data_IF_493641401000
#
_entry.id   IF_493641401000
#
_cell.length_a   1.000
_cell.length_b   1.000
_cell.length_c   1.000
_cell.angle_alpha   90.00
_cell.angle_beta   90.00
_cell.angle_gamma   90.00
#
_symmetry.space_group_name_H-M   'P 1'
#
loop_
_entity.id
_entity.type
_entity.pdbx_description
1 polymer ?
#
# COMPACT_ATOMS: atom_id res chain seq x y z
N UNK A 1 -46.49 37.30 -23.20
CA UNK A 1 -47.77 37.44 -22.70
C UNK A 1 -48.06 36.82 -21.28
N UNK A 2 -48.65 37.49 -20.43
CA UNK A 2 -49.28 37.18 -19.44
C UNK A 2 -50.50 35.69 -19.78
N UNK A 3 -50.83 34.59 -18.69
CA UNK A 3 -51.67 35.02 -17.99
C UNK A 3 -51.17 34.85 -16.33
N UNK A 4 -51.48 35.54 -15.38
CA UNK A 4 -52.49 35.89 -14.36
C UNK A 4 -53.57 34.70 -13.88
N UNK A 5 -54.02 34.99 -12.56
CA UNK A 5 -55.06 34.68 -11.96
C UNK A 5 -55.09 33.38 -10.61
N UNK A 6 -55.79 33.42 -9.36
CA UNK A 6 -56.03 35.13 -8.96
C UNK A 6 -56.53 34.61 -7.38
N UNK A 7 -56.29 34.91 -6.27
CA UNK A 7 -57.43 34.67 -4.91
C UNK A 7 -56.69 34.06 -3.70
N UNK A 8 -57.26 33.77 -2.65
CA UNK A 8 -57.53 34.70 -1.74
C UNK A 8 -57.51 34.13 -0.49
N UNK A 9 -57.68 34.65 0.47
CA UNK A 9 -57.39 36.49 0.91
C UNK A 9 -57.10 36.91 2.47
N UNK A 10 -57.24 37.89 3.03
CA UNK A 10 -57.03 38.65 3.86
C UNK A 10 -56.94 38.36 5.42
N UNK A 11 -55.92 38.94 5.96
CA UNK A 11 -55.99 39.85 7.85
C UNK A 11 -54.95 40.69 7.59
N UNK A 12 -56.00 41.87 8.59
CA UNK A 12 -55.39 43.26 8.66
C UNK A 12 -54.34 43.56 9.83
N UNK A 13 -53.09 44.12 9.70
CA UNK A 13 -52.93 45.14 10.58
C UNK A 13 -51.28 45.81 10.08
N UNK A 14 -51.25 47.35 9.77
CA UNK A 14 -51.43 48.35 10.30
C UNK A 14 -49.89 49.08 10.53
N UNK A 15 -49.48 49.48 10.32
CA UNK A 15 -48.48 50.22 10.03
C UNK A 15 -47.97 50.96 11.41
N UNK A 16 -46.33 50.81 12.08
CA UNK A 16 -46.01 51.77 12.26
C UNK A 16 -44.32 52.09 12.31
N UNK A 17 -44.09 52.91 11.32
CA UNK A 17 -42.13 53.28 11.06
C UNK A 17 -42.10 54.00 12.65
N UNK A 18 -40.86 52.95 13.26
CA UNK A 18 -40.29 54.29 14.52
C UNK A 18 -39.08 54.09 14.14
N UNK A 19 -38.38 55.31 14.15
CA UNK A 19 -36.81 54.96 13.61
C UNK A 19 -36.51 54.99 15.34
N UNK A 20 -35.40 53.72 15.55
CA UNK A 20 -34.87 53.28 16.58
C UNK A 20 -33.21 54.24 16.77
N UNK A 21 -33.59 55.45 16.90
CA UNK A 21 -32.57 56.44 17.23
C UNK A 21 -31.79 55.92 19.22
N UNK A 22 -30.57 55.56 18.50
CA UNK A 22 -30.23 54.79 20.02
C UNK A 22 -29.87 55.99 21.35
N UNK A 23 -30.99 55.59 22.23
CA UNK A 23 -31.36 56.60 23.48
C UNK A 23 -30.40 55.26 24.65
N UNK A 24 -29.33 55.49 24.88
CA UNK A 24 -28.62 54.76 25.69
C UNK A 24 -29.25 55.34 27.17
N UNK A 25 -29.48 54.70 28.15
CA UNK A 25 -30.03 55.38 29.60
C UNK A 25 -29.10 56.32 30.15
N UNK A 26 -28.46 57.13 29.70
CA UNK A 26 -27.23 57.64 30.38
C UNK A 26 -27.59 58.00 31.91
N UNK A 27 -27.07 57.34 32.67
CA UNK A 27 -27.25 56.86 34.15
C UNK A 27 -26.51 58.16 34.74
N UNK A 28 -27.24 59.53 34.41
CA UNK A 28 -27.07 60.91 35.50
C UNK A 28 -27.29 60.55 36.63
N UNK A 29 -26.79 60.07 37.47
CA UNK A 29 -26.61 60.11 38.97
C UNK A 29 -26.62 61.91 39.24
N UNK A 30 -27.57 62.16 39.96
CA UNK A 30 -27.98 63.59 40.31
C UNK A 30 -27.09 63.90 41.32
N UNK A 31 -25.78 65.07 40.98
CA UNK A 31 -25.40 65.24 41.94
C UNK A 31 -26.01 65.56 43.16
N UNK A 32 -25.46 64.89 44.01
CA UNK A 32 -26.28 64.80 45.86
C UNK A 32 -25.71 66.22 46.55
N UNK A 33 -24.56 66.68 46.20
CA UNK A 33 -24.43 68.24 46.84
C UNK A 33 -24.24 69.51 45.58
N UNK A 34 -24.17 70.33 46.07
CA UNK A 34 -24.06 71.79 45.49
C UNK A 34 -22.94 72.10 45.32
N UNK A 35 -21.40 71.00 45.19
CA UNK A 35 -20.05 71.63 45.03
C UNK A 35 -19.21 71.00 46.50
N UNK A 36 -18.15 71.07 46.26
CA UNK A 36 -17.73 70.18 47.44
C UNK A 36 -17.43 70.83 48.76
N UNK A 37 -18.37 70.51 50.24
CA UNK A 37 -18.59 71.17 51.34
C UNK A 37 -20.19 71.13 51.13
N UNK A 38 -20.61 71.37 50.72
CA UNK A 38 -22.45 71.56 50.53
C UNK A 38 -23.01 70.35 51.22
N UNK A 39 -24.15 70.92 52.23
CA UNK A 39 -25.14 70.40 52.92
C UNK A 39 -25.84 69.07 51.81
N UNK A 40 -25.99 68.39 52.61
CA UNK A 40 -26.40 66.90 51.78
C UNK A 40 -28.07 67.11 51.51
N UNK A 41 -28.32 67.01 50.02
CA UNK A 41 -29.34 67.24 49.62
C UNK A 41 -30.59 66.10 50.07
N UNK A 42 -30.51 65.26 50.32
CA UNK A 42 -31.06 63.69 51.17
C UNK A 42 -31.32 64.35 52.37
N UNK A 43 -32.33 63.57 52.94
CA UNK A 43 -32.95 63.35 54.38
C UNK A 43 -32.15 61.65 54.87
N UNK A 44 -31.66 62.59 56.37
CA UNK A 44 -30.70 61.54 56.83
C UNK A 44 -30.91 59.74 56.81
N UNK A 45 -32.32 59.94 57.06
CA UNK A 45 -32.75 58.24 56.57
C UNK A 45 -32.57 57.80 55.18
N UNK A 46 -32.74 58.95 54.48
CA UNK A 46 -32.63 58.54 52.69
C UNK A 46 -31.36 58.14 52.54
N UNK A 47 -30.16 59.26 52.82
CA UNK A 47 -28.61 58.71 52.94
C UNK A 47 -28.21 57.52 53.51
N UNK A 48 -29.23 57.05 54.75
CA UNK A 48 -28.79 56.09 55.45
C UNK A 48 -29.13 54.62 54.80
N UNK A 49 -30.48 54.67 53.92
CA UNK A 49 -30.83 53.88 53.23
C UNK A 49 -30.20 53.52 52.01
N UNK A 50 -29.33 54.37 51.11
CA UNK A 50 -28.38 54.34 50.22
C UNK A 50 -27.20 53.96 51.18
N UNK A 51 -26.65 54.18 51.49
CA UNK A 51 -25.44 53.61 52.23
C UNK A 51 -25.70 52.28 52.76
N UNK A 52 -26.98 51.38 52.92
CA UNK A 52 -26.92 50.08 54.02
C UNK A 52 -27.13 48.72 52.63
N UNK A 53 -26.57 47.81 52.58
CA UNK A 53 -26.76 46.47 52.15
C UNK A 53 -27.96 46.40 52.34
N UNK A 54 -28.52 45.82 51.16
CA UNK A 54 -29.83 44.52 50.65
C UNK A 54 -29.80 43.45 52.01
N UNK A 55 -31.10 43.55 52.46
CA UNK A 55 -31.39 42.87 53.39
C UNK A 55 -30.86 43.05 55.03
N UNK A 56 -30.64 44.19 54.93
CA UNK A 56 -29.79 44.51 56.40
C UNK A 56 -31.19 45.17 57.28
N UNK A 57 -31.23 44.97 58.92
CA UNK A 57 -32.73 45.49 59.19
C UNK A 57 -32.13 47.10 59.50
N UNK A 58 -33.23 47.90 59.63
CA UNK A 58 -33.28 49.04 60.14
C UNK A 58 -32.40 49.54 61.54
N UNK A 59 -30.98 50.27 61.18
CA UNK A 59 -30.03 50.19 62.06
C UNK A 59 -28.71 49.24 61.61
N UNK A 60 -29.23 48.42 61.25
CA UNK A 60 -27.73 47.97 60.92
C UNK A 60 -26.17 48.68 59.98
N UNK A 61 -25.58 48.08 60.30
CA UNK A 61 -23.88 48.80 59.62
C UNK A 61 -23.99 49.42 58.28
N UNK A 62 -23.72 50.77 58.21
CA UNK A 62 -23.15 51.34 56.89
C UNK A 62 -22.17 51.33 55.98
N UNK A 63 -21.94 50.86 54.85
CA UNK A 63 -20.44 50.80 54.35
C UNK A 63 -20.49 49.55 54.57
N UNK A 64 -20.99 48.65 55.07
CA UNK A 64 -20.63 47.63 55.29
C UNK A 64 -19.42 47.48 56.73
N UNK A 65 -19.66 48.07 57.76
CA UNK A 65 -18.80 48.50 58.58
C UNK A 65 -17.70 49.04 58.19
N UNK A 66 -16.70 49.40 57.24
CA UNK A 66 -15.60 49.41 56.22
C UNK A 66 -15.41 51.26 55.94
N UNK A 67 -16.80 51.84 55.85
CA UNK A 67 -16.45 52.79 55.57
C UNK A 67 -17.84 53.95 56.24
N UNK A 68 -17.67 55.05 55.66
CA UNK A 68 -18.24 56.42 56.52
C UNK A 68 -19.28 56.74 55.12
N UNK A 69 -20.77 56.46 55.19
CA UNK A 69 -21.85 56.88 54.98
C UNK A 69 -21.62 58.11 54.77
N UNK A 70 -21.57 59.45 53.70
CA UNK A 70 -21.36 60.70 53.22
C UNK A 70 -22.38 61.17 52.15
N UNK A 71 -23.95 61.57 52.64
CA UNK A 71 -24.69 61.89 51.58
C UNK A 71 -25.57 60.93 50.74
N UNK A 72 -25.78 59.79 51.03
CA UNK A 72 -26.22 58.01 50.32
C UNK A 72 -24.86 57.99 49.82
N UNK A 73 -23.83 58.22 49.28
CA UNK A 73 -22.00 57.45 49.04
C UNK A 73 -21.49 57.07 49.96
N UNK A 74 -20.97 55.94 49.96
CA UNK A 74 -20.16 55.30 51.14
C UNK A 74 -18.55 55.76 51.08
N UNK A 75 -17.55 56.55 51.62
CA UNK A 75 -16.21 56.45 51.89
C UNK A 75 -15.42 55.70 52.59
N UNK A 76 -14.74 54.72 51.68
CA UNK A 76 -14.80 53.24 52.36
C UNK A 76 -12.82 54.20 53.17
N UNK A 77 -12.27 53.35 54.55
CA UNK A 77 -11.57 53.45 55.40
C UNK A 77 -10.38 52.87 54.69
N UNK A 78 -9.49 53.85 54.48
CA UNK A 78 -8.40 53.65 53.68
C UNK A 78 -6.62 53.19 55.37
N UNK A 79 -6.80 51.89 55.69
CA UNK A 79 -6.31 51.54 57.01
C UNK A 79 -4.97 50.52 56.31
N UNK A 80 -3.89 50.48 56.34
CA UNK A 80 -2.99 49.36 56.14
C UNK A 80 -3.62 48.49 56.74
N UNK A 81 -2.56 47.31 56.64
CA UNK A 81 -2.91 46.16 55.31
C UNK A 81 -4.45 46.27 54.39
N UNK A 82 -4.68 47.27 54.16
CA UNK A 82 -6.61 46.90 53.92
C UNK A 82 -7.11 48.21 53.06
N UNK A 83 -7.25 48.34 51.88
CA UNK A 83 -7.95 49.44 51.57
C UNK A 83 -9.18 48.54 50.79
N UNK A 84 -10.75 49.24 51.58
CA UNK A 84 -11.89 48.76 50.65
C UNK A 84 -12.45 49.72 49.52
N UNK A 85 -13.16 49.02 48.95
CA UNK A 85 -13.56 49.52 47.74
C UNK A 85 -14.93 49.00 47.61
N UNK A 86 -15.55 49.73 46.48
CA UNK A 86 -17.45 49.38 45.92
C UNK A 86 -18.43 50.77 46.67
N UNK A 87 -19.36 50.96 45.73
CA UNK A 87 -20.23 51.53 46.29
C UNK A 87 -21.06 51.72 47.67
N UNK A 88 -20.53 50.43 48.67
CA UNK A 88 -20.85 49.98 49.64
C UNK A 88 -19.66 49.61 50.57
N UNK A 89 -18.62 50.09 49.91
CA UNK A 89 -17.28 49.66 51.11
C UNK A 89 -17.33 47.89 51.14
N UNK A 90 -18.17 47.13 50.43
CA UNK A 90 -18.26 45.66 50.30
C UNK A 90 -16.95 45.35 50.03
N UNK A 91 -16.04 45.34 49.39
CA UNK A 91 -15.01 44.67 48.82
C UNK A 91 -13.82 45.22 49.57
N UNK A 92 -12.94 44.21 49.98
CA UNK A 92 -11.78 44.29 50.69
C UNK A 92 -10.54 44.10 49.21
N UNK A 93 -9.43 44.50 48.98
CA UNK A 93 -8.52 43.95 48.10
C UNK A 93 -8.38 41.86 48.61
N UNK A 94 -7.93 41.62 47.76
CA UNK A 94 -7.67 40.05 48.43
C UNK A 94 -8.46 39.46 47.10
N UNK A 95 -7.10 38.23 46.82
CA UNK A 95 -7.56 36.92 45.91
C UNK A 95 -8.71 36.85 45.33
N UNK A 96 -8.33 36.96 43.75
CA UNK A 96 -9.49 36.63 42.83
C UNK A 96 -9.35 35.23 42.66
N UNK A 97 -10.71 34.48 42.42
CA UNK A 97 -10.99 32.57 42.39
C UNK A 97 -9.89 32.36 41.78
N UNK A 98 -8.87 31.38 42.17
CA UNK A 98 -7.81 30.85 41.08
C UNK A 98 -8.00 29.53 39.80
N UNK A 99 -7.49 30.18 38.96
CA UNK A 99 -7.79 29.19 37.78
C UNK A 99 -6.37 28.69 37.40
N UNK A 100 -6.36 26.97 37.58
CA UNK A 100 -4.82 26.32 37.13
C UNK A 100 -3.71 27.04 38.05
N UNK A 101 -3.85 27.44 39.33
CA UNK A 101 -2.75 28.23 39.79
C UNK A 101 -2.76 29.63 39.90
N UNK A 102 -3.06 30.02 38.90
CA UNK A 102 -3.19 31.71 38.74
C UNK A 102 -4.25 32.66 38.99
N UNK A 103 -3.68 33.15 39.17
CA UNK A 103 -5.35 34.30 40.01
C UNK A 103 -5.66 35.23 39.00
N UNK A 104 -6.17 35.08 38.41
CA UNK A 104 -6.75 34.91 36.93
C UNK A 104 -5.82 35.76 35.92
N UNK A 105 -6.04 35.76 34.17
CA UNK A 105 -5.47 36.35 34.01
C UNK A 105 -5.43 38.11 33.37
N UNK A 106 -6.40 38.44 33.95
CA UNK A 106 -6.30 39.92 33.74
C UNK A 106 -6.53 40.53 34.68
N UNK A 107 -6.81 42.00 34.85
CA UNK A 107 -6.95 43.00 35.76
C UNK A 107 -8.13 42.58 36.70
N UNK A 108 -7.82 41.91 38.25
CA UNK A 108 -8.78 41.67 38.69
C UNK A 108 -9.61 42.96 39.84
N UNK A 109 -10.71 42.85 39.67
CA UNK A 109 -11.53 44.00 40.32
C UNK A 109 -12.56 43.32 41.09
N UNK A 110 -12.95 43.83 43.10
CA UNK A 110 -13.76 42.86 43.47
C UNK A 110 -14.12 41.03 43.40
N UNK A 111 -12.90 40.83 43.51
CA UNK A 111 -13.04 39.24 43.24
C UNK A 111 -13.62 38.59 41.65
N UNK A 112 -13.46 39.69 40.82
CA UNK A 112 -14.10 39.29 39.61
C UNK A 112 -12.56 39.77 38.35
N UNK A 113 -12.11 38.94 37.62
CA UNK A 113 -11.52 38.98 36.53
C UNK A 113 -12.03 39.75 35.08
N UNK A 114 -11.30 40.95 35.41
CA UNK A 114 -11.98 42.18 33.83
C UNK A 114 -10.63 41.93 33.06
N UNK A 115 -11.05 40.97 31.82
CA UNK A 115 -10.22 40.91 30.71
C UNK A 115 -9.88 42.14 29.81
N UNK A 116 -8.04 42.34 29.62
CA UNK A 116 -7.27 43.52 28.82
C UNK A 116 -7.68 43.49 27.15
N UNK A 117 -8.36 44.26 27.10
CA UNK A 117 -8.79 44.16 25.45
C UNK A 117 -8.53 45.30 24.94
N UNK A 118 -7.17 45.80 24.61
CA UNK A 118 -7.31 47.09 24.57
C UNK A 118 -7.75 47.65 22.87
N UNK A 119 -8.26 46.48 22.05
CA UNK A 119 -8.74 46.93 20.66
C UNK A 119 -10.06 47.00 20.96
N UNK A 120 -10.54 46.82 22.32
CA UNK A 120 -12.15 46.60 21.78
C UNK A 120 -13.04 45.45 21.46
N UNK A 121 -12.56 44.58 20.61
CA UNK A 121 -13.18 43.30 19.82
C UNK A 121 -13.21 42.20 20.37
N UNK A 122 -12.90 42.22 22.21
CA UNK A 122 -13.70 41.35 23.11
C UNK A 122 -12.98 40.37 22.99
N UNK A 123 -11.89 39.63 22.38
CA UNK A 123 -11.38 38.33 21.90
C UNK A 123 -10.67 37.95 23.65
N UNK A 124 -10.77 38.54 24.11
CA UNK A 124 -10.14 37.60 25.48
C UNK A 124 -11.61 37.55 26.77
N UNK A 125 -11.84 36.93 26.94
CA UNK A 125 -12.95 35.98 27.73
C UNK A 125 -13.10 34.88 28.70
N UNK A 126 -13.92 34.85 29.45
CA UNK A 126 -13.95 34.11 30.30
C UNK A 126 -14.77 34.95 31.80
N UNK A 127 -14.65 33.17 32.97
CA UNK A 127 -14.91 34.15 33.92
C UNK A 127 -13.45 34.93 35.22
N UNK A 128 -12.01 33.82 34.40
CA UNK A 128 -10.62 34.14 34.81
C UNK A 128 -10.21 34.65 34.11
N UNK A 129 -10.72 35.00 32.32
CA UNK A 129 -9.98 35.44 31.49
C UNK A 129 -9.20 34.40 30.59
N UNK A 130 -9.69 33.05 30.99
CA UNK A 130 -9.42 32.04 30.25
C UNK A 130 -8.98 31.51 29.23
N UNK A 131 -9.74 32.54 28.22
CA UNK A 131 -9.90 32.03 26.80
C UNK A 131 -9.31 33.33 25.73
N UNK A 132 -8.58 33.20 25.20
CA UNK A 132 -7.55 34.36 24.33
C UNK A 132 -8.05 33.74 22.76
N UNK A 133 -9.44 34.65 22.22
CA UNK A 133 -9.06 34.16 21.09
C UNK A 133 -8.29 34.77 19.72
N UNK A 134 -7.23 35.47 20.26
CA UNK A 134 -6.33 36.08 19.83
C UNK A 134 -5.38 35.19 19.04
N UNK A 135 -5.07 34.06 19.89
CA UNK A 135 -4.18 32.86 19.23
C UNK A 135 -4.89 32.20 17.78
N UNK A 136 -6.23 32.63 17.59
CA UNK A 136 -7.06 32.07 16.14
C UNK A 136 -6.85 33.13 14.98
N UNK A 137 -6.11 33.88 15.13
CA UNK A 137 -5.69 35.17 14.37
C UNK A 137 -4.88 35.09 13.53
N UNK A 138 -5.10 34.50 12.07
CA UNK A 138 -3.88 34.58 11.10
C UNK A 138 -2.91 35.56 10.78
N UNK A 139 -1.56 35.23 10.73
CA UNK A 139 -0.43 36.28 10.70
C UNK A 139 -0.71 37.06 8.86
N UNK A 140 -0.52 36.20 8.22
CA UNK A 140 -1.09 36.91 6.48
C UNK A 140 -2.25 37.42 6.07
N UNK A 141 -3.20 36.81 6.68
CA UNK A 141 -4.16 37.81 6.14
C UNK A 141 -5.37 38.44 7.47
N UNK A 142 -4.53 38.40 8.40
CA UNK A 142 -5.49 39.12 9.58
C UNK A 142 -6.32 38.72 10.15
N UNK A 143 -6.89 37.77 9.61
CA UNK A 143 -8.37 37.36 9.93
C UNK A 143 -8.36 36.31 11.37
N UNK A 144 -9.91 35.86 11.62
CA UNK A 144 -9.51 35.02 12.58
C UNK A 144 -10.32 33.57 12.16
N UNK A 145 -9.12 32.21 11.93
CA UNK A 145 -9.24 31.55 11.56
C UNK A 145 -9.54 31.50 9.94
N UNK A 146 -8.21 32.56 9.40
CA UNK A 146 -8.12 32.96 7.89
C UNK A 146 -9.15 32.91 6.91
N UNK A 147 -10.37 33.17 7.75
CA UNK A 147 -11.29 33.40 7.28
C UNK A 147 -12.27 32.33 6.80
N UNK A 148 -12.15 31.29 7.48
CA UNK A 148 -12.76 29.73 6.74
C UNK A 148 -12.72 29.27 8.22
N UNK A 149 -13.36 29.87 9.07
CA UNK A 149 -13.05 28.86 10.63
C UNK A 149 -14.08 29.74 11.35
N UNK A 150 -14.50 29.38 12.97
CA UNK A 150 -14.78 29.82 13.82
C UNK A 150 -13.96 29.49 15.27
N UNK A 151 -13.10 30.39 15.38
CA UNK A 151 -12.37 30.83 16.53
C UNK A 151 -13.52 30.68 18.21
N UNK A 152 -13.01 29.21 19.01
CA UNK A 152 -13.54 29.21 20.18
C UNK A 152 -12.33 28.78 21.61
N UNK A 153 -12.29 30.29 22.53
CA UNK A 153 -11.41 29.62 23.28
C UNK A 153 -9.79 29.43 22.77
N UNK A 154 -9.26 30.32 21.90
CA UNK A 154 -7.86 29.95 20.73
C UNK A 154 -7.86 28.68 20.10
N UNK A 155 -9.04 28.46 19.75
CA UNK A 155 -8.80 26.56 19.06
C UNK A 155 -9.89 27.23 18.06
N UNK A 156 -9.30 27.16 16.63
CA UNK A 156 -9.86 26.78 15.83
C UNK A 156 -11.00 25.85 15.01
N UNK A 157 -12.44 26.32 14.77
CA UNK A 157 -13.20 25.08 14.01
C UNK A 157 -13.59 25.28 12.79
N UNK A 158 -12.25 24.56 11.76
CA UNK A 158 -12.65 24.49 10.31
C UNK A 158 -13.83 24.48 9.56
N UNK A 159 -14.40 24.95 8.24
CA UNK A 159 -15.40 25.19 7.63
C UNK A 159 -15.21 24.02 6.80
N UNK A 160 -16.38 23.19 6.37
CA UNK A 160 -16.01 21.53 5.40
C UNK A 160 -15.33 22.00 4.48
N UNK A 161 -13.95 21.53 4.28
CA UNK A 161 -12.19 21.71 3.54
C UNK A 161 -11.53 22.75 3.76
N UNK A 162 -11.80 22.73 5.14
CA UNK A 162 -10.44 23.92 5.06
C UNK A 162 -9.96 22.65 6.05
N UNK A 163 -8.43 23.14 6.83
CA UNK A 163 -7.66 22.68 7.91
C UNK A 163 -6.45 23.37 8.47
N UNK A 164 -5.98 23.07 8.66
CA UNK A 164 -4.80 23.82 9.95
C UNK A 164 -5.21 24.25 11.14
N UNK A 165 -3.89 24.73 12.12
CA UNK A 165 -4.39 25.25 13.15
C UNK A 165 -5.48 26.94 12.74
N UNK A 166 -4.87 27.33 12.22
CA UNK A 166 -5.85 28.44 11.58
C UNK A 166 -6.46 28.12 10.74
N UNK A 167 -7.06 27.49 10.26
CA UNK A 167 -7.73 27.11 8.70
C UNK A 167 -7.08 27.39 7.59
N UNK A 168 -6.09 27.76 7.55
CA UNK A 168 -5.32 28.27 6.61
C UNK A 168 -5.16 27.21 5.17
N UNK A 169 -5.17 26.17 5.06
CA UNK A 169 -4.87 25.17 3.99
C UNK A 169 -6.08 24.73 4.06
N UNK A 170 -6.97 24.65 2.28
CA UNK A 170 -7.52 23.81 1.20
C UNK A 170 -7.42 22.96 0.90
N UNK A 171 -8.30 21.84 1.24
CA UNK A 171 -8.24 20.32 0.82
C UNK A 171 -8.39 20.77 -0.74
N UNK A 172 -7.68 20.09 -1.62
CA UNK A 172 -7.84 19.94 -3.00
C UNK A 172 -8.92 18.83 -3.74
N UNK A 173 -9.54 17.80 -2.58
CA UNK A 173 -10.41 17.04 -2.81
C UNK A 173 -12.06 17.72 -2.18
N UNK A 174 -13.12 16.90 -2.26
CA UNK A 174 -14.27 17.73 -1.69
C UNK A 174 -14.33 16.64 -0.20
N UNK A 175 -15.35 17.11 0.50
CA UNK A 175 -15.32 16.49 2.25
C UNK A 175 -16.02 15.36 1.75
N UNK A 176 -16.78 15.06 0.77
CA UNK A 176 -16.98 13.61 0.34
C UNK A 176 -16.37 12.51 0.07
N UNK A 177 -14.98 13.19 -0.80
CA UNK A 177 -14.21 12.38 -1.38
C UNK A 177 -13.09 11.80 -0.14
N UNK A 178 -12.81 12.99 0.45
CA UNK A 178 -11.58 13.34 1.74
C UNK A 178 -12.14 11.72 2.49
N UNK A 179 -14.02 12.13 3.48
CA UNK A 179 -14.02 11.04 3.74
C UNK A 179 -14.00 9.43 3.35
N UNK A 180 -14.57 9.29 1.90
CA UNK A 180 -14.38 8.51 1.57
C UNK A 180 -12.90 7.81 1.16
N UNK A 181 -11.78 8.27 1.22
CA UNK A 181 -10.70 7.83 1.24
C UNK A 181 -10.03 7.28 2.46
N UNK A 182 -10.59 8.09 3.83
CA UNK A 182 -10.10 7.77 4.93
C UNK A 182 -11.49 6.70 5.68
N UNK A 183 -12.47 6.12 4.49
CA UNK A 183 -13.32 5.35 5.07
C UNK A 183 -12.63 3.86 5.19
N UNK A 184 -12.28 3.21 6.30
CA UNK A 184 -11.52 1.90 6.73
C UNK A 184 -12.40 1.14 6.05
N UNK A 185 -12.33 -0.19 5.65
CA UNK A 185 -13.08 -1.69 5.36
C UNK A 185 -13.90 -1.93 6.35
N UNK A 186 -13.76 -1.44 7.97
CA UNK A 186 -15.01 -1.54 8.66
C UNK A 186 -15.90 -0.44 8.99
N UNK A 187 -16.01 0.15 8.19
CA UNK A 187 -17.06 1.47 7.82
C UNK A 187 -16.59 2.63 8.78
N UNK A 188 -15.17 2.70 9.96
CA UNK A 188 -14.79 3.83 10.45
C UNK A 188 -13.99 4.67 9.97
N UNK A 189 -14.02 5.82 10.48
CA UNK A 189 -13.20 7.11 9.42
C UNK A 189 -11.85 6.38 10.74
N UNK A 190 -10.69 6.40 9.70
CA UNK A 190 -9.34 6.20 10.48
C UNK A 190 -9.03 5.14 11.41
N UNK A 191 -10.33 4.10 11.42
CA UNK A 191 -10.24 2.99 12.62
C UNK A 191 -10.57 3.68 13.52
N UNK A 192 -11.27 4.55 13.84
CA UNK A 192 -11.26 5.68 14.71
C UNK A 192 -10.09 5.66 15.86
N UNK A 193 -9.21 5.54 15.39
CA UNK A 193 -7.57 5.53 16.16
C UNK A 193 -6.61 6.89 14.83
N UNK A 194 -7.47 7.53 14.12
CA UNK A 194 -6.56 8.82 13.74
C UNK A 194 -7.21 9.48 13.18
N UNK A 195 -6.80 10.46 12.64
CA UNK A 195 -7.53 12.01 12.46
C UNK A 195 -7.83 11.92 10.91
N UNK A 196 -8.78 12.13 10.51
CA UNK A 196 -9.02 12.48 8.87
C UNK A 196 -8.59 13.64 8.13
N UNK A 197 -7.78 13.97 7.45
CA UNK A 197 -7.73 15.29 6.74
C UNK A 197 -7.36 15.42 5.47
N UNK A 198 -8.09 16.04 4.47
CA UNK A 198 -8.44 15.90 3.06
C UNK A 198 -7.79 14.49 2.33
N UNK A 199 -8.71 13.29 2.83
CA UNK A 199 -8.42 12.02 2.41
C UNK A 199 -7.39 11.36 2.73
N UNK A 200 -6.28 11.53 4.09
CA UNK A 200 -5.67 11.24 5.05
C UNK A 200 -5.84 10.75 5.98
N UNK A 201 -5.08 9.59 6.45
CA UNK A 201 -5.15 9.37 7.91
C UNK A 201 -3.94 9.66 8.76
N UNK A 202 -4.09 10.62 9.43
CA UNK A 202 -2.80 10.87 10.94
C UNK A 202 -2.93 10.03 11.97
N UNK A 203 -2.86 8.97 11.87
CA UNK A 203 -2.50 7.90 13.26
C UNK A 203 -2.28 8.43 14.68
N UNK A 204 -2.78 8.16 15.50
CA UNK A 204 -2.54 8.56 16.93
C UNK A 204 -1.03 8.05 16.90
N UNK A 205 0.24 7.91 17.81
CA UNK A 205 0.89 7.54 18.39
C UNK A 205 0.53 6.22 19.68
N UNK A 206 -0.31 6.60 20.32
CA UNK A 206 -1.61 5.94 21.42
C UNK A 206 -2.55 5.66 21.62
N UNK A 207 -3.17 4.23 21.28
CA UNK A 207 -4.62 3.63 21.66
C UNK A 207 -4.78 5.16 22.94
N UNK A 208 -6.34 5.06 22.64
CA UNK A 208 -6.95 5.54 24.34
C UNK A 208 -6.89 4.90 25.48
N UNK A 209 -6.35 3.29 25.14
CA UNK A 209 -5.96 2.78 26.56
C UNK A 209 -4.72 3.24 27.47
N UNK A 210 -3.45 3.70 26.41
CA UNK A 210 -2.04 4.03 26.41
C UNK A 210 -1.01 3.18 26.66
N UNK A 211 -1.68 1.84 26.32
CA UNK A 211 -0.42 0.52 26.81
C UNK A 211 0.02 0.40 25.28
N UNK A 212 -0.45 1.09 24.21
CA UNK A 212 0.17 0.76 22.83
C UNK A 212 0.48 1.46 21.80
N UNK A 213 2.08 1.89 20.96
CA UNK A 213 2.78 2.48 20.32
C UNK A 213 2.43 2.16 19.04
N UNK A 214 2.83 2.82 17.76
CA UNK A 214 3.05 2.43 16.73
C UNK A 214 1.89 1.89 16.06
N UNK A 215 0.62 2.53 15.91
CA UNK A 215 -0.17 2.82 15.11
C UNK A 215 0.03 3.13 13.72
N UNK A 216 -0.68 2.27 12.95
CA UNK A 216 -0.61 2.50 11.23
C UNK A 216 -1.23 2.08 10.31
N UNK A 217 -0.94 2.39 9.20
CA UNK A 217 -2.29 1.75 7.78
C UNK A 217 -2.45 3.02 7.03
N UNK A 218 -3.02 3.30 6.15
CA UNK A 218 -3.42 3.86 5.18
C UNK A 218 -4.49 4.52 5.82
N UNK A 219 -5.61 4.08 6.45
CA UNK A 219 -6.86 3.93 7.19
C UNK A 219 -6.42 4.14 8.98
N UNK A 220 -5.34 3.75 9.56
CA UNK A 220 -4.61 3.74 10.39
C UNK A 220 -5.42 2.45 11.40
N UNK A 221 -5.46 1.20 10.51
CA UNK A 221 -5.98 -0.43 10.96
C UNK A 221 -5.38 -1.54 12.05
N UNK A 222 -4.07 -1.08 11.88
CA UNK A 222 -3.36 -1.78 12.03
C UNK A 222 -2.65 -1.15 13.45
N UNK A 223 -1.84 -1.91 14.09
CA UNK A 223 -1.02 -1.98 15.56
C UNK A 223 -0.10 -3.12 15.54
N UNK A 224 0.76 -2.84 16.60
CA UNK A 224 1.41 -4.22 16.88
C UNK A 224 1.41 -6.04 16.99
N UNK A 225 0.11 -5.96 17.87
CA UNK A 225 -0.77 -6.83 17.84
C UNK A 225 -0.91 -7.85 16.86
N UNK A 226 -1.30 -7.00 15.12
CA UNK A 226 -1.69 -7.45 13.96
C UNK A 226 -1.11 -8.50 13.91
N UNK A 227 0.86 -7.98 14.17
CA UNK A 227 1.95 -8.85 13.77
C UNK A 227 1.30 -9.92 14.45
N UNK A 228 1.20 -10.22 15.92
CA UNK A 228 0.85 -11.79 16.72
C UNK A 228 0.71 -12.82 15.21
N UNK A 229 -0.06 -12.55 14.68
CA UNK A 229 -0.01 -13.56 13.55
C UNK A 229 0.86 -14.14 13.13
N UNK A 230 2.05 -13.17 12.61
CA UNK A 230 3.72 -13.65 11.99
C UNK A 230 4.53 -13.19 12.72
N UNK A 231 4.52 -13.12 14.02
CA UNK A 231 5.74 -13.86 15.10
C UNK A 231 5.78 -15.49 14.66
N UNK A 232 7.10 -16.10 13.96
CA UNK A 232 7.66 -16.88 14.10
C UNK A 232 8.67 -17.22 15.53
N UNK A 233 7.69 -18.50 16.40
CA UNK A 233 8.39 -18.87 17.27
C UNK A 233 9.67 -19.72 17.15
N UNK A 234 10.18 -20.12 16.17
CA UNK A 234 11.45 -20.42 15.81
C UNK A 234 13.09 -19.44 15.83
N UNK A 235 12.52 -18.80 15.06
CA UNK A 235 13.26 -17.15 15.01
C UNK A 235 13.14 -16.38 16.34
N UNK A 236 12.08 -16.71 17.04
CA UNK A 236 12.02 -15.72 17.93
C UNK A 236 12.08 -14.07 17.41
N UNK A 237 10.86 -14.19 16.38
CA UNK A 237 11.26 -12.76 15.98
C UNK A 237 10.25 -12.58 14.89
N UNK A 238 9.71 -11.47 14.62
CA UNK A 238 8.36 -11.31 13.92
C UNK A 238 9.14 -10.99 12.10
N UNK A 239 8.01 -11.71 10.86
CA UNK A 239 8.60 -12.19 9.78
C UNK A 239 9.89 -12.78 9.98
N UNK A 240 10.28 -13.62 10.87
CA UNK A 240 11.32 -13.88 11.11
C UNK A 240 12.66 -13.39 10.96
N UNK A 241 12.55 -12.15 10.60
CA UNK A 241 13.77 -11.42 10.94
C UNK A 241 13.82 -10.82 9.60
N UNK A 242 13.07 -11.81 8.72
CA UNK A 242 13.85 -11.51 6.99
C UNK A 242 12.32 -10.79 6.52
N UNK A 243 11.38 -9.75 7.21
CA UNK A 243 10.90 -8.84 6.34
C UNK A 243 10.06 -7.61 7.35
N UNK A 244 9.54 -6.96 6.89
CA UNK A 244 8.84 -5.67 8.12
C UNK A 244 7.11 -6.66 7.68
N UNK A 245 6.15 -6.36 9.04
CA UNK A 245 5.37 -6.63 9.21
C UNK A 245 4.32 -5.26 9.13
N UNK A 246 3.57 -5.06 8.18
CA UNK A 246 2.14 -4.71 7.39
C UNK A 246 1.11 -5.11 7.77
N UNK A 247 -0.01 -5.00 8.98
CA UNK A 247 -1.19 -5.44 9.38
C UNK A 247 -1.17 -6.69 9.46
N UNK A 248 -0.55 -7.61 10.26
CA UNK A 248 -0.44 -8.64 10.09
C UNK A 248 -0.05 -9.85 8.70
N UNK A 249 0.56 -9.02 8.05
CA UNK A 249 1.86 -9.53 6.95
C UNK A 249 2.75 -9.10 6.80
N UNK A 250 3.37 -10.28 5.97
CA UNK A 250 5.18 -9.42 6.30
C UNK A 250 5.41 -9.30 4.51
N UNK A 251 6.29 -8.08 4.25
CA UNK A 251 7.00 -7.70 3.42
C UNK A 251 8.44 -8.44 3.23
N UNK A 252 8.19 -9.02 2.78
CA UNK A 252 9.99 -10.02 2.66
C UNK A 252 11.40 -9.14 1.98
N UNK A 253 12.16 -8.58 3.05
CA UNK A 253 13.63 -8.07 2.20
C UNK A 253 13.84 -9.47 0.70
N UNK A 254 14.58 -8.58 0.05
CA UNK A 254 14.80 -9.16 -1.58
C UNK A 254 15.25 -10.57 -0.97
N UNK A 255 15.29 -11.36 -1.70
CA UNK A 255 15.51 -13.26 -1.47
C UNK A 255 15.46 -13.58 0.29
N UNK A 256 13.65 -13.50 0.40
CA UNK A 256 13.10 -14.62 1.56
C UNK A 256 11.42 -14.36 0.63
N UNK A 257 10.77 -15.45 1.03
CA UNK A 257 9.72 -15.33 0.84
C UNK A 257 8.85 -16.32 2.05
N UNK A 258 7.27 -16.72 1.74
CA UNK A 258 6.63 -17.32 3.20
C UNK A 258 5.98 -16.25 2.91
N UNK A 259 4.54 -16.95 4.58
CA UNK A 259 3.56 -16.08 4.78
C UNK A 259 4.32 -14.96 6.25
N UNK A 260 5.59 -15.36 7.33
CA UNK A 260 6.35 -15.21 7.67
C UNK A 260 8.04 -14.61 7.81
N UNK A 261 8.06 -14.86 5.80
CA UNK A 261 9.38 -14.79 5.21
C UNK A 261 10.45 -15.84 6.29
N UNK A 262 9.72 -16.85 6.09
CA UNK A 262 10.01 -18.14 7.26
C UNK A 262 11.43 -18.64 5.89
N UNK A 263 11.25 -18.92 4.64
CA UNK A 263 12.31 -19.58 3.66
C UNK A 263 12.72 -18.69 2.72
N UNK A 264 14.11 -19.34 2.31
CA UNK A 264 15.44 -18.27 1.57
C UNK A 264 14.47 -18.27 0.10
N UNK A 265 14.15 -17.16 -0.91
CA UNK A 265 13.80 -17.53 -1.96
C UNK A 265 14.85 -19.19 -2.91
N UNK A 266 13.96 -19.95 -3.15
CA UNK A 266 14.81 -20.76 -4.14
C UNK A 266 15.40 -20.58 -4.84
N UNK A 267 15.36 -19.23 -5.43
CA UNK A 267 16.26 -19.20 -6.63
C UNK A 267 17.02 -17.82 -5.53
N UNK A 268 18.24 -17.54 -5.60
CA UNK A 268 18.92 -16.17 -5.59
C UNK A 268 19.44 -16.03 -6.50
N UNK A 269 19.34 -16.00 -7.71
CA UNK A 269 19.97 -15.84 -9.04
C UNK A 269 18.49 -14.71 -10.05
N UNK A 270 19.37 -13.85 -10.77
CA UNK A 270 18.50 -12.92 -11.84
C UNK A 270 18.02 -13.96 -12.66
N UNK A 271 17.04 -13.59 -13.34
CA UNK A 271 16.80 -14.56 -14.90
C UNK A 271 17.35 -14.47 -15.62
N UNK A 272 17.98 -13.49 -16.25
CA UNK A 272 19.59 -13.72 -16.80
C UNK A 272 20.44 -14.33 -16.40
N UNK A 273 20.75 -14.97 -15.08
CA UNK A 273 21.88 -15.41 -15.04
C UNK A 273 21.66 -16.82 -14.71
N UNK A 274 19.80 -17.10 -14.28
CA UNK A 274 19.35 -18.64 -14.64
C UNK A 274 19.26 -19.06 -15.96
N UNK A 275 19.43 -18.19 -17.10
CA UNK A 275 19.56 -18.49 -17.98
C UNK A 275 20.87 -18.95 -18.87
N UNK A 276 21.78 -18.12 -18.40
CA UNK A 276 23.38 -18.01 -18.67
C UNK A 276 23.76 -19.36 -17.98
N UNK A 277 23.44 -19.70 -16.94
CA UNK A 277 23.66 -21.33 -16.33
C UNK A 277 22.74 -22.06 -17.24
N UNK A 278 21.77 -22.07 -17.63
CA UNK A 278 21.25 -23.26 -18.11
C UNK A 278 20.98 -23.20 -19.55
N UNK A 279 22.29 -22.21 -20.26
CA UNK A 279 22.55 -22.18 -21.58
C UNK A 279 23.77 -23.32 -21.73
N UNK A 280 24.00 -24.23 -22.71
CA UNK A 280 25.06 -25.00 -22.92
C UNK A 280 25.86 -24.69 -24.34
N UNK A 281 26.30 -25.43 -24.36
CA UNK A 281 27.51 -25.32 -25.65
C UNK A 281 26.62 -25.53 -27.30
N UNK A 282 25.27 -25.92 -27.11
CA UNK A 282 24.52 -26.16 -28.05
C UNK A 282 23.50 -24.83 -28.28
N UNK A 283 24.04 -23.53 -27.67
CA UNK A 283 22.96 -22.44 -27.41
C UNK A 283 21.86 -22.26 -27.36
N UNK A 284 20.79 -23.33 -27.23
CA UNK A 284 19.74 -23.32 -26.38
C UNK A 284 19.56 -24.07 -24.65
N UNK A 285 18.74 -23.34 -24.40
CA UNK A 285 18.51 -23.48 -22.82
C UNK A 285 18.32 -25.36 -22.97
N UNK A 286 19.27 -25.81 -22.07
CA UNK A 286 18.67 -27.34 -21.55
C UNK A 286 18.84 -27.89 -22.50
N UNK A 287 20.02 -27.73 -23.36
CA UNK A 287 20.05 -28.19 -24.81
C UNK A 287 18.14 -28.55 -25.57
N UNK A 288 17.81 -27.86 -25.43
CA UNK A 288 16.11 -28.32 -25.60
C UNK A 288 15.40 -29.02 -25.27
N UNK A 289 16.39 -30.17 -24.39
CA UNK A 289 15.86 -31.72 -23.64
C UNK A 289 14.68 -31.16 -22.26
N UNK A 290 14.97 -29.90 -21.36
CA UNK A 290 14.69 -29.83 -20.43
C UNK A 290 14.09 -28.66 -19.98
N UNK A 291 13.59 -28.35 -18.78
CA UNK A 291 13.26 -26.72 -18.44
C UNK A 291 14.18 -26.72 -17.05
N UNK A 292 14.33 -24.82 -17.49
CA UNK A 292 15.10 -24.56 -16.96
C UNK A 292 14.51 -23.65 -15.84
N UNK A 293 15.21 -23.97 -14.17
CA UNK A 293 14.60 -23.82 -13.31
C UNK A 293 15.58 -23.21 -12.52
N UNK A 294 15.62 -21.95 -12.09
CA UNK A 294 16.90 -21.37 -11.06
C UNK A 294 18.28 -21.96 -12.04
N UNK A 295 18.47 -21.53 -12.42
CA UNK A 295 19.89 -22.36 -13.28
C UNK A 295 20.45 -23.72 -13.68
N UNK A 296 19.47 -24.55 -12.90
CA UNK A 296 19.25 -25.82 -13.33
C UNK A 296 18.28 -26.81 -13.77
N UNK A 297 18.69 -27.64 -14.73
CA UNK A 297 18.41 -27.92 -15.93
C UNK A 297 17.35 -29.25 -15.63
N UNK A 298 15.95 -29.85 -15.45
CA UNK A 298 15.35 -30.55 -15.06
C UNK A 298 14.98 -31.04 -16.88
N UNK A 299 15.48 -32.74 -16.83
CA UNK A 299 15.73 -33.37 -18.10
C UNK A 299 14.31 -33.56 -18.65
N UNK A 300 13.89 -33.91 -19.67
CA UNK A 300 12.20 -34.58 -20.01
C UNK A 300 12.65 -35.91 -21.07
N UNK A 301 11.83 -36.95 -20.87
CA UNK A 301 10.76 -36.99 -19.98
C UNK A 301 11.44 -37.14 -18.68
N UNK A 302 10.66 -36.42 -17.37
CA UNK A 302 10.99 -36.63 -16.31
C UNK A 302 10.90 -37.66 -15.33
N UNK A 303 12.32 -38.30 -14.69
CA UNK A 303 12.29 -39.69 -14.64
C UNK A 303 13.04 -40.58 -15.28
N UNK A 304 13.42 -40.31 -17.00
CA UNK A 304 14.08 -40.79 -18.02
C UNK A 304 15.40 -40.50 -17.30
N UNK A 305 16.34 -41.71 -16.63
CA UNK A 305 17.85 -41.58 -16.22
C UNK A 305 18.89 -41.75 -17.59
N UNK A 306 18.24 -41.78 -19.00
CA UNK A 306 18.99 -41.73 -20.19
C UNK A 306 19.21 -40.28 -21.23
N UNK A 307 18.39 -39.09 -20.18
CA UNK A 307 18.70 -37.82 -21.14
C UNK A 307 19.32 -37.00 -19.45
N UNK A 308 20.31 -36.69 -19.77
CA UNK A 308 21.41 -36.32 -18.49
C UNK A 308 22.55 -35.49 -18.82
N UNK A 309 23.07 -34.59 -17.64
CA UNK A 309 24.10 -33.76 -17.56
C UNK A 309 23.70 -32.44 -17.17
N UNK A 310 24.69 -31.40 -17.25
CA UNK A 310 24.21 -29.75 -16.60
C UNK A 310 23.12 -29.68 -17.05
N UNK A 311 23.25 -29.57 -18.77
CA UNK A 311 22.50 -28.76 -19.98
C UNK A 311 21.48 -29.95 -20.26
N UNK A 312 21.09 -30.53 -19.78
CA UNK A 312 20.96 -32.46 -20.52
C UNK A 312 21.25 -32.25 -22.15
N UNK A 313 22.63 -31.95 -21.92
CA UNK A 313 23.41 -32.24 -23.41
C UNK A 313 23.63 -33.87 -24.02
N UNK A 314 23.60 -34.90 -23.10
CA UNK A 314 23.51 -36.20 -22.80
C UNK A 314 22.25 -36.98 -23.42
N UNK A 315 22.15 -37.78 -24.53
CA UNK A 315 20.89 -38.41 -24.54
C UNK A 315 21.44 -39.96 -24.87
N UNK A 316 21.34 -41.02 -23.92
CA UNK A 316 21.85 -42.34 -23.87
C UNK A 316 20.63 -42.95 -24.75
N UNK A 317 19.34 -42.56 -24.96
CA UNK A 317 18.27 -43.43 -25.62
C UNK A 317 18.93 -43.20 -27.39
N UNK A 318 19.81 -42.69 -27.80
CA UNK A 318 20.66 -42.60 -29.07
C UNK A 318 21.70 -43.72 -29.38
N UNK A 319 21.78 -44.59 -27.98
CA UNK A 319 22.68 -45.84 -27.70
C UNK A 319 21.44 -46.80 -28.24
N UNK A 320 20.35 -46.84 -27.75
CA UNK A 320 19.73 -47.90 -27.85
C UNK A 320 19.61 -48.55 -29.39
N UNK A 321 19.85 -50.00 -29.65
CA UNK A 321 18.82 -50.50 -30.72
C UNK A 321 17.22 -50.35 -31.18
N UNK A 322 17.04 -50.74 -32.46
CA UNK A 322 15.83 -51.34 -32.74
C UNK A 322 15.03 -52.47 -31.40
N UNK A 323 15.85 -53.17 -31.11
CA UNK A 323 15.50 -54.25 -30.02
C UNK A 323 15.45 -53.87 -28.77
N UNK A 324 15.97 -52.68 -28.67
CA UNK A 324 16.46 -52.00 -27.05
C UNK A 324 17.69 -52.52 -27.11
N UNK A 325 18.70 -53.41 -27.64
CA UNK A 325 19.93 -53.46 -26.98
C UNK A 325 20.93 -52.03 -27.07
N UNK A 326 21.42 -51.75 -25.87
CA UNK A 326 22.13 -50.41 -25.97
C UNK A 326 23.83 -51.07 -26.23
N UNK A 327 24.32 -50.03 -27.75
CA UNK A 327 25.36 -50.79 -28.04
C UNK A 327 25.58 -52.10 -28.69
N UNK A 328 24.58 -52.50 -29.61
CA UNK A 328 24.46 -53.90 -29.84
C UNK A 328 24.91 -55.03 -28.52
N UNK A 329 25.01 -54.69 -27.42
CA UNK A 329 25.68 -55.60 -26.40
C UNK A 329 27.39 -55.47 -26.69
N UNK A 330 27.85 -54.95 -27.13
CA UNK A 330 29.20 -54.77 -27.33
C UNK A 330 30.00 -53.34 -27.71
N UNK A 331 29.44 -52.85 -26.71
CA UNK A 331 30.02 -51.45 -26.56
C UNK A 331 29.81 -50.47 -24.70
N UNK A 332 29.86 -49.60 -24.91
CA UNK A 332 29.06 -48.79 -23.65
C UNK A 332 28.95 -47.46 -24.14
N UNK A 333 27.55 -46.77 -23.67
CA UNK A 333 27.00 -45.86 -24.12
C UNK A 333 27.51 -44.60 -23.21
N UNK A 334 28.62 -43.47 -23.68
CA UNK A 334 28.94 -42.24 -23.21
C UNK A 334 28.47 -41.08 -23.97
N UNK A 335 27.28 -40.62 -23.25
CA UNK A 335 26.93 -39.36 -23.64
C UNK A 335 25.89 -39.60 -24.84
N UNK A 336 25.17 -40.64 -25.18
CA UNK A 336 24.45 -40.74 -26.51
C UNK A 336 25.42 -40.84 -27.83
N UNK A 337 26.62 -41.63 -27.53
CA UNK A 337 27.73 -42.29 -28.48
C UNK A 337 28.19 -43.51 -27.98
N UNK A 338 28.07 -44.71 -28.79
CA UNK A 338 28.81 -45.70 -28.07
C UNK A 338 30.40 -45.98 -28.74
N UNK A 339 31.46 -46.33 -27.17
CA UNK A 339 32.45 -46.79 -27.42
C UNK A 339 32.16 -48.73 -27.46
N UNK A 340 32.93 -49.04 -28.48
CA UNK A 340 32.88 -50.63 -29.18
C UNK A 340 33.53 -51.02 -28.57
N UNK A 341 34.17 -52.41 -28.02
CA UNK A 341 34.34 -52.99 -27.71
C UNK A 341 35.74 -53.73 -29.03
N UNK A 342 36.99 -53.94 -28.48
CA UNK A 342 37.95 -54.33 -29.57
C UNK A 342 37.31 -55.51 -30.19
N UNK A 343 36.74 -55.23 -31.33
CA UNK A 343 36.62 -56.42 -32.47
C UNK A 343 34.87 -55.89 -32.92
N UNK A 344 34.54 -54.69 -32.65
CA UNK A 344 33.22 -54.07 -33.10
C UNK A 344 33.22 -52.94 -33.48
N UNK A 345 32.43 -52.45 -34.18
CA UNK A 345 32.30 -50.96 -34.49
C UNK A 345 31.16 -50.57 -35.49
N UNK A 346 30.94 -49.27 -36.10
CA UNK A 346 29.16 -49.06 -36.45
C UNK A 346 28.87 -48.10 -35.08
N UNK A 347 28.10 -47.23 -35.72
CA UNK A 347 27.09 -46.10 -34.83
C UNK A 347 26.83 -46.99 -33.56
N UNK A 348 25.92 -48.41 -33.45
CA UNK A 348 25.76 -49.13 -32.07
C UNK A 348 26.63 -50.25 -32.42
N UNK A 349 27.78 -50.46 -32.53
CA UNK A 349 28.93 -51.49 -32.30
C UNK A 349 28.27 -52.52 -32.48
N UNK A 350 27.54 -52.61 -34.09
CA UNK A 350 26.72 -54.08 -34.00
C UNK A 350 27.63 -54.57 -35.53
N UNK A 351 28.42 -54.39 -36.35
CA UNK A 351 29.17 -54.64 -36.93
C UNK A 351 30.35 -55.62 -36.27
N UNK A 352 30.82 -56.83 -36.53
CA UNK A 352 31.79 -57.26 -36.19
C UNK A 352 33.31 -57.28 -37.03
N UNK A 353 34.55 -56.46 -36.40
CA UNK A 353 35.67 -56.34 -37.65
C UNK A 353 36.19 -57.75 -38.18
N UNK A 354 35.78 -58.97 -37.95
CA UNK A 354 36.15 -60.10 -38.36
C UNK A 354 35.31 -60.81 -39.22
N UNK A 355 35.46 -60.95 -40.57
CA UNK A 355 35.14 -61.49 -41.70
C UNK A 355 35.10 -63.10 -41.37
N UNK A 356 34.37 -63.90 -41.74
CA UNK A 356 34.14 -65.47 -41.67
C UNK A 356 33.36 -65.88 -43.20
N UNK A 357 34.01 -64.97 -44.24
CA UNK A 357 33.37 -65.56 -45.79
C UNK A 357 34.73 -64.63 -46.43
N UNK A 358 34.75 -65.34 -47.95
CA UNK A 358 35.58 -64.27 -48.66
C UNK A 358 35.11 -63.16 -49.68
N UNK A 359 35.89 -62.45 -49.69
CA UNK A 359 35.79 -61.12 -50.22
C UNK A 359 34.45 -61.21 -51.40
N UNK A 360 34.97 -62.17 -52.46
CA UNK A 360 33.80 -62.25 -53.69
C UNK A 360 32.38 -63.08 -52.90
N UNK A 361 32.78 -63.86 -51.64
CA UNK A 361 31.01 -64.07 -51.30
C UNK A 361 30.95 -63.06 -50.60
N UNK A 362 31.00 -61.77 -49.62
CA UNK A 362 30.45 -60.74 -48.84
C UNK A 362 30.25 -59.40 -50.09
N UNK A 363 30.96 -59.71 -51.32
CA UNK A 363 30.76 -58.82 -52.59
C UNK A 363 29.55 -59.22 -53.14
N UNK A 364 29.31 -60.16 -53.35
CA UNK A 364 28.08 -60.78 -54.38
C UNK A 364 27.02 -60.53 -53.43
N UNK A 365 26.95 -60.59 -51.87
CA UNK A 365 25.71 -60.12 -50.84
C UNK A 365 25.29 -58.18 -51.27
N UNK A 366 25.76 -57.92 -51.73
CA UNK A 366 25.73 -56.49 -51.55
C UNK A 366 25.72 -55.56 -53.11
N UNK A 367 25.65 -56.57 -53.81
CA UNK A 367 25.62 -55.64 -55.46
C UNK A 367 24.36 -56.01 -55.58
N UNK A 368 23.45 -54.57 -56.14
CA UNK A 368 22.61 -54.41 -56.48
C UNK A 368 22.04 -55.06 -58.23
N UNK A 369 20.91 -55.17 -58.34
CA UNK A 369 20.86 -55.31 -59.56
C UNK A 369 21.70 -55.33 -61.17
N UNK A 370 22.06 -54.09 -60.82
CA UNK A 370 22.82 -52.87 -61.93
C UNK A 370 23.72 -53.26 -61.90
N UNK A 371 24.30 -53.99 -60.91
CA UNK A 371 25.95 -54.53 -60.35
C UNK A 371 27.04 -53.16 -59.80
N UNK A 372 26.12 -52.57 -58.98
CA UNK A 372 26.68 -51.34 -58.27
C UNK A 372 26.26 -51.58 -56.55
N UNK A 373 27.62 -52.06 -55.95
CA UNK A 373 27.83 -52.47 -54.90
C UNK A 373 27.28 -51.38 -53.68
N UNK A 374 26.61 -51.54 -52.85
CA UNK A 374 25.23 -50.97 -51.81
C UNK A 374 24.88 -49.26 -52.06
N UNK A 375 24.45 -49.77 -53.59
CA UNK A 375 23.88 -48.76 -54.40
C UNK A 375 24.41 -47.17 -55.24
N UNK A 376 26.46 -47.15 -54.82
CA UNK A 376 26.93 -46.36 -54.56
C UNK A 376 26.61 -45.44 -53.24
N UNK A 377 25.90 -45.29 -52.63
CA UNK A 377 25.84 -44.97 -51.46
C UNK A 377 26.28 -45.46 -49.62
N UNK A 378 27.40 -46.43 -50.13
CA UNK A 378 27.74 -47.01 -48.81
C UNK A 378 28.92 -48.20 -49.03
N UNK A 379 29.18 -48.92 -47.97
CA UNK A 379 30.04 -49.64 -48.10
C UNK A 379 30.27 -51.20 -47.73
N UNK A 380 30.18 -52.27 -48.86
CA UNK A 380 29.38 -53.45 -48.14
C UNK A 380 30.95 -54.05 -47.23
N UNK A 381 29.92 -54.76 -45.95
CA UNK A 381 31.08 -55.31 -45.03
C UNK A 381 30.52 -56.28 -44.46
N UNK A 382 31.08 -57.82 -45.15
CA UNK A 382 30.92 -59.46 -44.46
C UNK A 382 29.08 -59.39 -45.00
N UNK A 383 28.53 -59.38 -46.57
CA UNK A 383 27.48 -59.52 -47.08
C UNK A 383 26.73 -58.56 -46.50
N UNK A 384 26.83 -57.31 -45.69
CA UNK A 384 25.78 -56.54 -45.43
C UNK A 384 26.23 -54.94 -45.89
N UNK A 385 25.27 -54.00 -46.69
CA UNK A 385 25.72 -53.07 -46.66
C UNK A 385 25.87 -52.16 -45.28
N UNK A 386 27.19 -51.25 -45.46
CA UNK A 386 26.93 -49.72 -44.27
C UNK A 386 26.83 -48.77 -45.00
N UNK A 387 25.75 -47.97 -45.01
CA UNK A 387 25.18 -47.13 -45.61
C UNK A 387 26.07 -45.57 -45.34
N UNK A 388 26.51 -44.58 -46.03
CA UNK A 388 26.63 -43.39 -45.85
C UNK A 388 25.76 -42.64 -45.21
N UNK A 389 26.32 -42.20 -43.72
CA UNK A 389 25.96 -40.78 -43.43
C UNK A 389 26.77 -39.76 -43.78
N UNK A 390 25.78 -39.62 -45.03
CA UNK A 390 26.07 -37.82 -45.55
C UNK A 390 24.79 -36.96 -45.22
N UNK A 391 24.38 -35.75 -45.70
CA UNK A 391 23.64 -34.86 -44.80
C UNK A 391 22.26 -35.34 -44.81
N UNK A 392 21.89 -36.33 -45.10
CA UNK A 392 20.67 -37.19 -45.34
C UNK A 392 20.86 -38.54 -44.71
N UNK A 393 19.67 -39.03 -44.64
CA UNK A 393 19.47 -40.37 -44.18
C UNK A 393 19.21 -41.50 -45.32
N UNK A 394 20.31 -42.34 -45.11
CA UNK A 394 20.52 -43.49 -46.28
C UNK A 394 20.43 -44.77 -46.12
N UNK A 395 19.50 -45.37 -46.36
CA UNK A 395 19.35 -46.66 -45.88
C UNK A 395 18.42 -47.83 -46.62
N UNK A 396 17.95 -48.75 -46.16
CA UNK A 396 17.75 -49.96 -46.95
C UNK A 396 19.28 -51.32 -46.87
N UNK A 397 18.96 -52.67 -47.50
CA UNK A 397 19.75 -53.97 -47.12
C UNK A 397 21.19 -53.55 -47.69
N UNK A 398 20.52 -52.48 -49.36
CA UNK A 398 21.51 -52.45 -50.68
C UNK A 398 22.17 -50.42 -50.42
N UNK A 399 21.81 -49.70 -49.36
CA UNK A 399 21.49 -48.59 -49.04
C UNK A 399 21.01 -47.57 -50.49
N UNK A 400 19.51 -48.52 -50.69
CA UNK A 400 18.82 -48.12 -51.98
C UNK A 400 17.91 -46.95 -51.79
N UNK A 401 17.32 -46.93 -50.32
CA UNK A 401 16.10 -45.63 -49.94
C UNK A 401 17.22 -44.36 -49.29
N UNK A 402 16.98 -43.41 -50.41
CA UNK A 402 17.17 -41.91 -49.37
C UNK A 402 16.21 -40.94 -49.41
N UNK A 403 15.77 -40.69 -48.04
CA UNK A 403 14.82 -40.04 -47.40
C UNK A 403 14.51 -38.77 -47.79
N UNK A 404 15.29 -38.36 -48.87
CA UNK A 404 15.17 -36.91 -50.08
C UNK A 404 13.88 -37.40 -50.67
N UNK A 405 13.93 -38.89 -51.56
CA UNK A 405 12.78 -39.37 -52.27
C UNK A 405 11.56 -39.31 -51.54
N UNK A 406 11.54 -38.99 -50.10
CA UNK A 406 10.21 -39.06 -49.21
C UNK A 406 9.31 -36.88 -49.75
N UNK A 407 8.01 -37.41 -49.77
CA UNK A 407 7.33 -35.84 -49.96
C UNK A 407 7.84 -34.94 -49.25
N UNK A 408 7.71 -33.90 -49.73
CA UNK A 408 8.00 -32.37 -48.72
C UNK A 408 7.23 -31.09 -48.97
N UNK A 409 6.42 -30.62 -47.38
CA UNK A 409 5.90 -29.85 -47.66
C UNK A 409 6.94 -28.37 -46.76
N UNK A 410 6.87 -27.23 -47.49
CA UNK A 410 7.22 -25.86 -46.59
C UNK A 410 8.91 -26.23 -46.42
N UNK A 411 9.82 -26.89 -47.31
CA UNK A 411 10.84 -27.47 -47.30
C UNK A 411 11.13 -28.26 -46.20
N UNK A 412 10.27 -29.43 -45.36
CA UNK A 412 10.61 -30.44 -44.40
C UNK A 412 10.20 -31.73 -45.35
N UNK A 413 11.10 -32.77 -45.24
CA UNK A 413 10.28 -33.89 -45.30
C UNK A 413 9.30 -34.64 -44.22
N UNK A 414 8.39 -34.60 -44.92
CA UNK A 414 7.38 -35.91 -44.39
C UNK A 414 6.73 -34.02 -43.13
N UNK A 415 6.73 -33.06 -43.54
CA UNK A 415 6.50 -32.33 -42.37
C UNK A 415 7.31 -31.87 -41.41
N UNK A 416 8.50 -33.05 -40.42
CA UNK A 416 8.50 -33.30 -39.44
C UNK A 416 7.84 -34.03 -38.78
N UNK A 417 6.57 -34.41 -39.18
CA UNK A 417 5.44 -35.19 -38.20
C UNK A 417 4.83 -36.12 -39.16
N UNK A 418 5.71 -36.88 -39.64
CA UNK A 418 5.90 -38.22 -40.29
C UNK A 418 7.33 -38.61 -40.13
N UNK A 419 7.53 -39.72 -40.27
CA UNK A 419 8.91 -41.11 -40.51
C UNK A 419 9.06 -41.18 -42.23
N UNK A 420 9.69 -40.73 -42.59
CA UNK A 420 10.31 -41.29 -44.09
C UNK A 420 10.13 -42.80 -44.39
N UNK A 421 9.96 -43.32 -45.31
CA UNK A 421 9.46 -45.08 -45.23
C UNK A 421 10.05 -45.55 -47.03
N UNK A 422 11.45 -44.96 -47.12
CA UNK A 422 12.03 -45.36 -48.62
C UNK A 422 10.84 -44.27 -49.98
N UNK A 423 11.04 -43.48 -49.46
CA UNK A 423 9.78 -42.42 -50.12
C UNK A 423 8.58 -42.41 -50.30
N UNK A 424 7.98 -42.94 -49.08
CA UNK A 424 6.75 -42.52 -48.90
C UNK A 424 6.72 -42.25 -47.34
N UNK A 425 5.86 -40.92 -46.95
CA UNK A 425 5.98 -40.54 -45.25
C UNK A 425 5.05 -41.31 -44.26
N UNK A 426 5.64 -41.95 -43.49
CA UNK A 426 4.33 -42.73 -42.35
C UNK A 426 4.26 -41.62 -41.88
N UNK A 427 3.04 -41.22 -41.53
CA UNK A 427 2.39 -39.99 -40.56
C UNK A 427 2.19 -40.54 -39.03
N UNK A 428 2.74 -39.94 -38.28
CA UNK A 428 2.54 -39.97 -36.58
C UNK A 428 0.83 -39.30 -36.15
N UNK A 429 0.37 -40.53 -35.43
CA UNK A 429 -1.05 -40.17 -35.13
C UNK A 429 -1.73 -38.49 -35.38
N UNK A 430 -2.99 -38.54 -35.69
CA UNK A 430 -3.60 -37.70 -36.37
C UNK A 430 -2.78 -36.66 -37.47
N UNK A 431 -2.15 -37.22 -37.90
CA UNK A 431 -1.53 -36.08 -39.04
C UNK A 431 -2.23 -37.18 -40.24
N UNK A 432 -2.02 -36.51 -41.04
CA UNK A 432 -2.49 -37.24 -42.42
C UNK A 432 -1.77 -36.83 -44.51
N UNK A 433 -2.35 -36.78 -45.46
CA UNK A 433 -1.15 -36.31 -46.55
C UNK A 433 0.03 -36.69 -46.62
N UNK A 434 0.40 -36.54 -48.15
CA UNK A 434 1.72 -37.46 -48.41
C UNK A 434 2.79 -37.01 -47.85
N UNK A 435 3.17 -35.65 -47.45
CA UNK A 435 3.97 -35.22 -46.70
C UNK A 435 3.53 -35.10 -45.22
N UNK A 436 2.12 -35.80 -44.79
CA UNK A 436 1.88 -35.61 -43.51
C UNK A 436 1.66 -34.16 -42.94
N UNK A 437 1.23 -33.20 -43.83
CA UNK A 437 0.78 -31.79 -43.55
C UNK A 437 -0.79 -31.69 -43.21
N UNK A 438 -1.49 -32.46 -43.09
CA UNK A 438 -2.66 -32.22 -42.64
C UNK A 438 -3.06 -32.83 -41.34
N UNK A 439 -3.51 -31.63 -40.39
CA UNK A 439 -3.63 -32.19 -39.21
C UNK A 439 -5.15 -32.75 -39.29
N UNK A 440 -5.35 -33.81 -38.50
CA UNK A 440 -6.77 -34.88 -38.22
C UNK A 440 -7.63 -33.98 -36.63
N UNK A 441 -6.75 -34.10 -35.66
CA UNK A 441 -7.11 -33.65 -34.25
C UNK A 441 -8.07 -32.46 -34.36
N UNK A 442 -8.83 -32.49 -33.38
CA UNK A 442 -9.71 -31.11 -32.82
C UNK A 442 -9.08 -30.13 -32.46
N UNK A 443 -7.92 -29.87 -31.84
CA UNK A 443 -7.07 -28.46 -31.35
C UNK A 443 -5.94 -29.11 -32.13
N UNK A 444 -5.22 -28.30 -32.25
CA UNK A 444 -3.59 -28.05 -33.10
C UNK A 444 -2.73 -27.71 -32.02
N UNK A 445 -1.56 -28.49 -31.71
CA UNK A 445 -0.91 -28.62 -30.68
C UNK A 445 0.21 -27.43 -30.48
#
# INVERSE_FOLDING_TARGET
MRPAGFGNFWLLASSLLVAGLSAVPQSFSPSLRIGPGAACRLSRAESERRCRAPGQPPGGALCHGRGRCDCGVCICHVSEPGVFFGPLCECHEWVCDTYDGSTCAGTCHCGRCMCDNPDGNSLVYGKFCECDDRECIDEETEEICGGHGKCYCGNCYCEAGWHGDKCEFQCDITPWESKRRCTSPDGQICSNRGTCVCGECSCHDVDPTGDWGDIHGDTCECDERDCRAVYDRYSDDFCSGHGQCNCGRCDCKAGWYGKKCEHPRSCPLSAEESIRKCQGSSGLLCSGRGKCECGKCTCYPPGDPRVYGKTCECDGRRCEGLDGTVCGGHGTCSCGRCVCERGWFGALCQHPRKCNMTEEQSKSLCESADGVLCSGKGSCHCGKCICSAEEWYVSGELCDCDDRDCDQHDGLICTGNGICSCGNCECWRGWNGNACEIWLGPDYP
#
